data_IF_949054557641
#
_entry.id   IF_949054557641
#
_cell.length_a   1.000
_cell.length_b   1.000
_cell.length_c   1.000
_cell.angle_alpha   90.00
_cell.angle_beta   90.00
_cell.angle_gamma   90.00
#
_symmetry.space_group_name_H-M   'P 1'
#
loop_
_entity.id
_entity.type
_entity.pdbx_description
1 polymer ?
#
# COMPACT_ATOMS: atom_id res chain seq x y z
N UNK A 1 -27.17 17.13 -8.32
CA UNK A 1 -26.70 17.02 -6.93
C UNK A 1 -24.73 17.02 -6.89
N UNK A 2 -24.44 17.65 -6.29
CA UNK A 2 -22.82 17.96 -6.44
C UNK A 2 -22.18 16.67 -5.58
N UNK A 3 -21.55 16.02 -6.90
CA UNK A 3 -20.58 14.97 -6.62
C UNK A 3 -19.11 15.69 -6.83
N UNK A 4 -18.78 16.43 -5.55
CA UNK A 4 -17.79 17.27 -5.38
C UNK A 4 -16.13 16.10 -5.37
N UNK A 5 -15.41 17.04 -5.95
CA UNK A 5 -14.14 16.98 -5.79
C UNK A 5 -13.61 15.83 -5.08
N UNK A 6 -13.73 14.24 -4.67
CA UNK A 6 -13.66 13.35 -3.81
C UNK A 6 -13.93 11.86 -4.30
N UNK A 7 -14.91 11.76 -5.59
CA UNK A 7 -14.71 10.55 -6.29
C UNK A 7 -13.31 9.92 -7.21
N UNK A 8 -12.43 11.06 -7.34
CA UNK A 8 -11.26 10.00 -8.16
C UNK A 8 -10.31 10.19 -7.17
N UNK A 9 -10.16 10.69 -5.85
CA UNK A 9 -9.62 10.41 -4.90
C UNK A 9 -9.88 8.85 -4.00
N UNK A 10 -10.84 8.58 -3.78
CA UNK A 10 -11.58 7.37 -3.11
C UNK A 10 -10.80 5.95 -4.14
N UNK A 11 -10.81 6.53 -5.39
CA UNK A 11 -10.39 4.83 -6.26
C UNK A 11 -8.75 4.56 -6.09
N UNK A 12 -7.99 5.77 -5.52
CA UNK A 12 -6.73 5.54 -5.14
C UNK A 12 -6.23 5.48 -4.30
N UNK A 13 -7.33 5.65 -3.27
CA UNK A 13 -6.57 5.19 -1.53
C UNK A 13 -7.18 4.17 -0.87
N UNK A 14 -7.99 3.35 -1.84
CA UNK A 14 -8.97 2.05 -1.16
C UNK A 14 -8.21 0.55 -2.18
N UNK A 15 -7.41 0.81 -2.45
CA UNK A 15 -6.25 -0.42 -2.77
C UNK A 15 -4.70 -0.70 -2.27
N UNK A 16 -5.22 -0.76 -1.17
CA UNK A 16 -4.02 -1.40 -0.26
C UNK A 16 -3.89 -2.92 -0.78
N UNK A 17 -2.61 -3.17 -0.55
CA UNK A 17 -1.45 -4.07 -0.76
C UNK A 17 -0.63 -3.78 -2.03
N UNK A 18 -0.18 -2.59 -2.32
CA UNK A 18 0.66 -2.68 -3.70
C UNK A 18 1.88 -3.61 -2.87
N UNK A 19 1.56 -4.55 -3.43
CA UNK A 19 3.44 -5.65 -2.78
C UNK A 19 3.94 -6.26 -4.29
N UNK A 20 4.04 -4.97 -4.98
CA UNK A 20 4.81 -4.59 -6.15
C UNK A 20 5.56 -3.67 -6.18
N UNK A 21 5.59 -3.06 -4.64
CA UNK A 21 6.63 -1.90 -4.68
C UNK A 21 7.92 -2.21 -4.34
N UNK A 22 8.75 -2.00 -5.44
CA UNK A 22 10.61 -2.51 -5.37
C UNK A 22 10.49 -3.61 -6.64
N UNK A 23 8.98 -3.73 -7.64
CA UNK A 23 9.56 -4.66 -8.70
C UNK A 23 9.30 -3.48 -9.91
N UNK A 24 10.04 -3.15 -10.67
CA UNK A 24 10.15 -3.06 -11.83
C UNK A 24 10.41 -4.12 -12.97
N UNK A 25 9.30 -3.96 -14.25
CA UNK A 25 9.12 -4.98 -14.92
C UNK A 25 8.84 -4.66 -16.32
N UNK A 26 9.58 -4.25 -17.29
CA UNK A 26 9.47 -4.37 -18.93
C UNK A 26 8.75 -5.14 -19.95
N UNK A 27 7.93 -5.43 -20.03
CA UNK A 27 7.48 -6.41 -20.82
C UNK A 27 7.41 -6.15 -22.41
N UNK A 28 8.36 -6.43 -22.94
CA UNK A 28 8.34 -6.24 -25.05
C UNK A 28 7.10 -7.51 -25.37
N UNK A 29 7.28 -7.57 -26.96
CA UNK A 29 6.02 -8.35 -27.18
C UNK A 29 6.36 -9.64 -27.36
N UNK A 30 7.80 -10.48 -26.92
CA UNK A 30 8.01 -11.69 -27.11
C UNK A 30 8.98 -12.07 -25.85
N UNK A 31 9.50 -10.78 -25.18
CA UNK A 31 10.56 -10.86 -24.59
C UNK A 31 10.23 -10.19 -22.97
N UNK A 32 11.22 -10.20 -21.81
CA UNK A 32 10.71 -9.70 -20.92
C UNK A 32 11.99 -9.53 -19.61
N UNK A 33 11.95 -8.62 -19.67
CA UNK A 33 13.14 -7.89 -18.31
C UNK A 33 13.01 -7.58 -17.50
N UNK A 34 13.37 -8.16 -15.97
CA UNK A 34 13.25 -7.94 -14.97
C UNK A 34 14.08 -7.41 -13.80
N UNK A 35 13.47 -6.00 -13.35
CA UNK A 35 14.89 -5.50 -12.63
C UNK A 35 14.17 -5.47 -11.18
N UNK A 36 14.73 -6.08 -10.20
CA UNK A 36 14.49 -6.25 -8.85
C UNK A 36 15.64 -5.52 -7.77
N UNK A 37 14.71 -4.62 -6.93
CA UNK A 37 15.14 -4.43 -5.74
C UNK A 37 14.80 -5.36 -4.43
N UNK A 38 16.05 -6.02 -3.85
CA UNK A 38 15.97 -7.11 -2.76
C UNK A 38 16.40 -6.48 -1.62
N UNK A 39 15.66 -6.34 -0.41
CA UNK A 39 16.27 -7.07 1.12
C UNK A 39 16.08 -8.14 1.42
N UNK A 40 17.25 -8.19 2.31
CA UNK A 40 18.27 -9.64 2.22
C UNK A 40 18.14 -9.75 3.33
N UNK A 41 18.09 -11.24 4.21
CA UNK A 41 17.67 -11.38 5.65
C UNK A 41 19.71 -11.39 5.83
N UNK A 42 19.83 -10.84 7.03
CA UNK A 42 21.55 -11.07 7.49
C UNK A 42 21.89 -12.80 7.72
N UNK A 43 23.09 -12.90 7.41
CA UNK A 43 23.42 -14.35 7.26
C UNK A 43 22.73 -15.33 6.40
N UNK A 44 22.26 -14.81 5.17
CA UNK A 44 21.80 -15.51 3.86
C UNK A 44 22.65 -15.61 2.98
N UNK A 45 22.72 -16.62 1.89
CA UNK A 45 23.54 -16.59 1.07
C UNK A 45 23.28 -15.65 -0.19
N UNK A 46 23.40 -15.20 -0.38
CA UNK A 46 22.59 -14.31 -1.50
C UNK A 46 22.76 -14.53 -2.85
N UNK A 47 24.41 -15.25 -3.18
CA UNK A 47 24.31 -16.51 -4.31
C UNK A 47 22.95 -17.33 -4.68
N UNK A 48 22.89 -18.23 -3.44
CA UNK A 48 21.55 -19.24 -3.43
C UNK A 48 20.34 -18.34 -3.30
N UNK A 49 20.12 -17.23 -2.90
CA UNK A 49 18.96 -16.19 -3.40
C UNK A 49 18.70 -16.30 -4.61
N UNK A 50 19.38 -15.48 -5.47
CA UNK A 50 19.47 -15.27 -6.88
C UNK A 50 19.44 -16.28 -7.57
N UNK A 51 19.70 -17.41 -7.59
CA UNK A 51 19.30 -18.96 -8.30
C UNK A 51 17.78 -18.90 -8.04
N UNK A 52 17.32 -18.89 -6.91
CA UNK A 52 15.76 -19.06 -6.68
C UNK A 52 15.20 -18.07 -7.46
N UNK A 53 15.84 -16.67 -6.88
CA UNK A 53 14.41 -15.91 -7.75
C UNK A 53 14.42 -16.10 -9.30
N UNK A 54 15.80 -16.30 -9.51
CA UNK A 54 15.76 -16.36 -11.54
C UNK A 54 14.77 -17.50 -11.73
N UNK A 55 14.87 -18.80 -11.04
CA UNK A 55 14.44 -20.01 -11.21
C UNK A 55 12.88 -19.87 -11.12
N UNK A 56 12.10 -18.96 -10.19
CA UNK A 56 10.84 -18.96 -9.82
C UNK A 56 10.48 -18.14 -10.93
N UNK A 57 11.00 -17.14 -11.37
CA UNK A 57 10.49 -15.61 -12.31
C UNK A 57 10.34 -16.55 -14.04
N UNK A 58 11.56 -16.94 -14.24
CA UNK A 58 11.85 -17.63 -15.32
C UNK A 58 10.23 -18.87 -15.49
N UNK A 59 10.12 -19.79 -14.35
CA UNK A 59 8.81 -20.40 -14.47
C UNK A 59 7.74 -19.89 -14.41
N UNK A 60 6.95 -18.73 -13.68
CA UNK A 60 6.07 -18.33 -13.70
C UNK A 60 5.89 -17.14 -14.46
N UNK A 61 6.72 -16.14 -15.27
CA UNK A 61 6.79 -15.46 -16.68
C UNK A 61 6.51 -16.56 -17.75
N UNK A 62 6.61 -17.56 -18.16
CA UNK A 62 7.08 -18.15 -19.13
C UNK A 62 5.49 -19.14 -19.15
N UNK A 63 5.13 -19.64 -17.83
CA UNK A 63 3.52 -20.04 -17.28
C UNK A 63 3.08 -19.46 -17.32
N UNK A 64 3.00 -18.29 -17.60
CA UNK A 64 1.47 -17.35 -17.21
C UNK A 64 1.26 -16.23 -18.41
N UNK A 65 2.64 -16.24 -19.46
CA UNK A 65 2.52 -15.58 -20.57
C UNK A 65 3.62 -15.86 -21.63
N UNK A 66 3.74 -16.50 -21.95
CA UNK A 66 4.58 -17.78 -22.49
C UNK A 66 5.95 -16.63 -23.20
N UNK A 67 6.04 -15.68 -22.62
CA UNK A 67 7.33 -14.72 -23.23
C UNK A 67 8.72 -14.90 -22.75
N UNK A 68 9.24 -14.83 -23.13
CA UNK A 68 10.96 -15.17 -22.65
C UNK A 68 11.55 -14.42 -21.85
N UNK A 69 11.80 -14.82 -20.73
CA UNK A 69 12.82 -14.00 -20.21
C UNK A 69 14.63 -13.75 -20.88
N UNK A 70 14.94 -12.77 -20.54
CA UNK A 70 15.88 -12.40 -21.54
C UNK A 70 17.19 -12.00 -20.53
N UNK A 71 16.78 -11.20 -19.60
CA UNK A 71 16.96 -11.12 -18.18
C UNK A 71 16.58 -10.58 -17.03
N UNK A 72 17.24 -11.00 -15.57
CA UNK A 72 16.67 -10.73 -14.51
C UNK A 72 18.26 -10.37 -13.83
N UNK A 73 17.88 -8.55 -13.27
CA UNK A 73 18.42 -8.22 -12.27
C UNK A 73 18.60 -8.12 -11.27
N UNK A 74 18.82 -8.01 -10.20
CA UNK A 74 18.59 -7.98 -8.84
C UNK A 74 19.41 -7.22 -7.79
N UNK A 75 19.27 -6.15 -7.52
CA UNK A 75 20.24 -5.43 -6.85
C UNK A 75 19.97 -5.63 -5.02
N UNK A 76 20.26 -5.76 -4.37
CA UNK A 76 20.89 -5.61 -2.71
C UNK A 76 20.76 -4.46 -2.96
N UNK A 77 19.20 -3.87 -2.12
CA UNK A 77 19.41 -2.73 -1.55
C UNK A 77 19.65 -2.31 -0.15
N UNK A 78 19.42 -3.47 0.71
CA UNK A 78 19.61 -3.72 1.90
C UNK A 78 19.67 -5.18 2.88
N UNK A 79 20.42 -4.88 4.12
CA UNK A 79 20.61 -6.02 4.54
C UNK A 79 19.52 -6.10 6.01
N UNK A 80 18.66 -6.84 6.06
CA UNK A 80 17.71 -6.80 7.59
C UNK A 80 17.89 -8.16 8.31
N UNK A 81 17.92 -7.59 9.77
CA UNK A 81 17.34 -9.27 10.53
C UNK A 81 15.52 -9.23 10.12
N UNK A 82 15.07 -10.61 10.58
CA UNK A 82 13.84 -11.05 10.52
C UNK A 82 12.72 -9.99 11.82
N UNK A 83 13.68 -9.65 12.55
CA UNK A 83 13.02 -8.70 14.03
C UNK A 83 12.52 -7.44 13.15
N UNK A 84 13.89 -7.08 12.30
CA UNK A 84 13.54 -5.30 11.82
C UNK A 84 12.74 -5.58 10.83
N UNK A 85 12.60 -6.47 9.95
CA UNK A 85 11.66 -6.41 8.92
C UNK A 85 10.42 -6.06 9.84
N UNK A 86 9.80 -7.17 10.63
CA UNK A 86 8.82 -7.04 11.63
C UNK A 86 8.22 -5.94 12.48
N UNK A 87 9.22 -5.16 12.54
CA UNK A 87 9.12 -3.50 13.29
C UNK A 87 8.32 -2.57 11.95
N UNK A 88 9.10 -2.50 11.17
CA UNK A 88 9.01 -1.94 9.68
C UNK A 88 7.53 -2.01 9.66
N UNK A 89 7.20 -3.14 9.41
CA UNK A 89 5.23 -3.66 9.05
C UNK A 89 4.55 -3.09 10.06
N UNK A 90 4.73 -3.15 11.38
CA UNK A 90 3.98 -2.54 12.69
C UNK A 90 3.99 -1.38 12.51
N UNK A 91 5.23 -0.39 12.49
CA UNK A 91 5.26 0.84 11.80
C UNK A 91 4.66 1.59 11.46
N UNK A 92 3.97 0.74 9.77
CA UNK A 92 3.28 1.68 9.04
C UNK A 92 2.01 1.28 9.22
N UNK A 93 1.62 0.67 10.25
CA UNK A 93 -0.17 -0.28 10.08
C UNK A 93 -0.22 1.06 11.31
N UNK A 94 0.20 0.70 12.33
CA UNK A 94 0.17 2.27 13.26
C UNK A 94 0.19 3.32 12.74
N UNK A 95 1.10 4.06 12.09
CA UNK A 95 0.77 5.30 11.47
C UNK A 95 -0.36 5.08 10.93
N UNK A 96 -0.56 4.25 9.92
CA UNK A 96 -1.86 4.81 9.14
C UNK A 96 -3.03 4.80 10.34
N UNK A 97 -3.59 3.77 11.32
CA UNK A 97 -4.39 4.10 11.95
C UNK A 97 -4.39 4.95 13.09
N UNK A 98 -3.41 5.48 13.37
CA UNK A 98 -3.46 6.86 13.94
C UNK A 98 -3.45 8.22 13.18
N UNK A 99 -4.07 7.83 11.99
CA UNK A 99 -4.17 9.16 10.94
C UNK A 99 -5.63 9.09 10.73
N UNK A 100 -5.86 7.59 10.74
CA UNK A 100 -7.15 7.37 10.33
C UNK A 100 -8.58 7.96 11.20
N UNK A 101 -7.43 7.38 12.59
CA UNK A 101 -8.10 7.74 14.40
C UNK A 101 -8.17 9.37 14.21
N UNK A 102 -6.90 9.87 14.23
CA UNK A 102 -7.63 11.32 14.52
C UNK A 102 -8.14 12.34 13.64
N UNK A 103 -8.08 11.99 12.46
CA UNK A 103 -9.64 12.54 11.11
C UNK A 103 -10.60 12.37 11.51
N UNK A 104 -10.75 10.54 12.14
CA UNK A 104 -11.77 10.52 12.49
C UNK A 104 -12.65 11.21 13.55
N UNK A 105 -12.14 11.73 14.76
CA UNK A 105 -12.32 12.40 15.60
C UNK A 105 -12.02 13.32 15.48
N UNK A 106 -11.57 14.47 14.61
CA UNK A 106 -11.85 15.52 14.19
C UNK A 106 -13.10 15.56 13.92
N UNK A 107 -13.56 14.91 13.10
CA UNK A 107 -14.88 15.05 12.09
C UNK A 107 -15.98 14.70 12.93
N UNK A 108 -16.19 13.94 14.34
CA UNK A 108 -17.08 13.55 14.62
C UNK A 108 -17.21 14.81 15.68
N UNK A 109 -16.42 15.02 16.14
CA UNK A 109 -16.22 16.33 17.23
C UNK A 109 -16.71 17.89 16.96
N UNK A 110 -16.72 18.13 15.15
CA UNK A 110 -17.23 18.97 14.49
C UNK A 110 -18.71 18.52 14.14
N UNK A 111 -19.15 17.10 13.75
CA UNK A 111 -20.51 16.94 13.41
C UNK A 111 -21.05 16.71 14.93
N UNK A 112 -21.03 16.72 15.78
CA UNK A 112 -21.46 16.54 17.13
C UNK A 112 -21.48 17.63 17.82
N UNK A 113 -21.04 18.70 17.44
CA UNK A 113 -20.73 20.31 17.83
C UNK A 113 -21.80 20.77 16.84
N UNK A 114 -21.95 20.38 15.29
CA UNK A 114 -23.04 20.68 14.79
C UNK A 114 -24.58 20.54 14.87
N UNK A 115 -24.54 18.87 15.55
CA UNK A 115 -26.08 18.73 16.01
C UNK A 115 -26.19 19.31 17.28
N UNK A 116 -25.68 19.57 18.43
CA UNK A 116 -25.85 19.65 19.76
C UNK A 116 -26.40 21.30 19.24
N UNK A 117 -26.06 21.96 17.84
CA UNK A 117 -26.36 23.50 17.86
C UNK A 117 -27.55 23.37 17.02
N UNK A 118 -27.75 22.54 16.47
CA UNK A 118 -28.94 22.17 15.60
C UNK A 118 -30.81 21.51 16.72
N UNK A 119 -29.90 20.61 17.41
CA UNK A 119 -31.05 20.91 18.44
C UNK A 119 -31.50 22.11 18.88
N UNK A 120 -30.09 22.33 19.91
CA UNK A 120 -30.57 23.93 20.82
C UNK A 120 -30.98 24.95 19.78
N UNK A 121 -31.48 24.93 18.26
CA UNK A 121 -32.23 25.72 17.64
C UNK A 121 -33.41 25.02 17.72
N UNK A 122 -34.18 23.99 17.48
CA UNK A 122 -35.12 23.09 17.27
C UNK A 122 -35.85 23.18 18.25
N UNK A 123 -35.14 23.15 19.52
CA UNK A 123 -36.04 23.55 20.89
C UNK A 123 -36.65 24.43 21.25
N UNK A 124 -35.50 25.64 21.00
CA UNK A 124 -35.48 27.37 20.95
C UNK A 124 -37.20 27.30 20.03
N UNK A 125 -36.87 26.83 18.74
CA UNK A 125 -38.56 27.32 17.64
C UNK A 125 -39.92 26.26 18.57
N UNK A 126 -39.72 25.69 18.87
CA UNK A 126 -40.60 25.09 19.77
C UNK A 126 -41.59 25.41 20.63
N UNK A 127 -40.44 26.21 21.20
CA UNK A 127 -40.90 27.03 22.62
C UNK A 127 -41.54 28.03 22.22
N UNK A 128 -41.82 28.63 21.13
CA UNK A 128 -42.32 30.00 20.84
C UNK A 128 -43.61 30.25 20.12
N UNK A 129 -44.28 28.75 19.99
CA UNK A 129 -45.77 28.68 19.82
C UNK A 129 -46.49 28.50 20.80
#
# INVERSE_FOLDING_TARGET
>A
VEGGFFSNLTGKLINTDDVTTGVDVEVGKTQVAVDLKVVTEYRKNVPDIYEKIKEVIRKEVAAMTELEVVEVNVTVTDIKTKEQQKEDDVSIQDRVTSAAQTTGKFTSEQVDKVKDKVEDNTDKEARVK
#
